data_IF_314558475041
#
_entry.id   IF_314558475041
#
_cell.length_a   1.000
_cell.length_b   1.000
_cell.length_c   1.000
_cell.angle_alpha   90.00
_cell.angle_beta   90.00
_cell.angle_gamma   90.00
#
_symmetry.space_group_name_H-M   'P 1'
#
loop_
_entity.id
_entity.type
_entity.pdbx_description
1 polymer ?
#
# COMPACT_ATOMS: atom_id res chain seq x y z
N UNK A 1 -2.92 -15.44 15.18
CA UNK A 1 -1.58 -14.27 14.91
C UNK A 1 -2.27 -12.48 15.46
N UNK A 2 -1.30 -11.97 15.80
CA UNK A 2 -2.13 -10.65 16.26
C UNK A 2 -2.03 -9.16 15.49
N UNK A 3 -3.55 -8.99 15.31
CA UNK A 3 -3.43 -7.66 14.62
C UNK A 3 -2.87 -6.74 14.76
N UNK A 4 -1.73 -6.08 13.86
CA UNK A 4 -0.83 -5.07 13.95
C UNK A 4 -1.63 -4.16 13.21
N UNK A 5 -1.70 -2.77 13.64
CA UNK A 5 -1.91 -1.78 13.23
C UNK A 5 -0.77 -1.16 12.67
N UNK A 6 -1.53 -0.22 11.43
CA UNK A 6 -0.36 0.72 10.77
C UNK A 6 -1.15 1.84 10.34
N UNK A 7 -0.31 2.69 9.36
CA UNK A 7 -1.01 3.91 8.52
C UNK A 7 -0.78 4.10 7.36
N UNK A 8 -1.59 4.27 6.57
CA UNK A 8 -1.88 4.44 4.77
C UNK A 8 -1.73 5.71 4.46
N UNK A 9 -1.04 5.70 3.25
CA UNK A 9 -1.45 7.54 2.84
C UNK A 9 -2.60 6.66 2.03
N UNK A 10 -2.32 5.98 1.09
CA UNK A 10 -3.39 5.99 0.22
C UNK A 10 -3.41 4.31 -0.39
N UNK A 11 -4.52 3.96 -1.09
CA UNK A 11 -5.01 2.76 -1.46
C UNK A 11 -5.02 2.70 -3.33
N UNK A 12 -4.42 2.17 -3.80
CA UNK A 12 -4.63 1.86 -5.34
C UNK A 12 -5.10 0.67 -5.77
N UNK A 13 -6.39 0.58 -6.11
CA UNK A 13 -7.07 -0.68 -6.49
C UNK A 13 -6.99 -1.56 -7.71
N UNK A 14 -6.03 -0.73 -8.73
CA UNK A 14 -5.65 -1.41 -9.80
C UNK A 14 -4.32 -0.87 -10.87
N UNK A 15 -3.29 -0.73 -9.88
CA UNK A 15 -2.14 -0.41 -10.59
C UNK A 15 -1.68 -1.00 -12.10
N UNK A 16 -0.38 -0.85 -12.61
CA UNK A 16 -0.31 -1.65 -13.94
C UNK A 16 1.02 -1.07 -13.84
N UNK A 17 1.74 -0.68 -13.10
CA UNK A 17 2.99 0.42 -12.92
C UNK A 17 3.89 -0.53 -12.27
N UNK A 18 2.96 -1.07 -10.78
CA UNK A 18 3.72 -1.41 -9.23
C UNK A 18 3.75 -2.82 -9.51
N UNK A 19 4.39 -3.45 -10.35
CA UNK A 19 4.84 -4.84 -10.60
C UNK A 19 3.79 -5.43 -11.39
N UNK A 20 4.15 -6.47 -11.34
CA UNK A 20 3.47 -7.59 -12.41
C UNK A 20 2.38 -7.65 -12.80
N UNK A 21 1.38 -7.60 -13.55
CA UNK A 21 -0.39 -7.60 -13.85
C UNK A 21 -0.55 -6.74 -13.19
N UNK A 22 -1.90 -6.40 -12.93
CA UNK A 22 -2.65 -5.57 -12.31
C UNK A 22 -2.49 -5.54 -10.58
N UNK A 23 -2.53 -4.89 -10.03
CA UNK A 23 -1.61 -4.50 -8.69
C UNK A 23 -2.70 -3.40 -7.59
N UNK A 24 -3.29 -4.29 -6.39
CA UNK A 24 -3.66 -3.44 -5.43
C UNK A 24 -2.52 -3.08 -4.43
N UNK A 25 -2.11 -1.64 -4.46
CA UNK A 25 -1.01 -0.82 -4.06
C UNK A 25 -1.69 -0.45 -2.72
N UNK A 26 -0.90 -0.76 -1.64
CA UNK A 26 -0.77 -0.06 -0.13
C UNK A 26 0.21 0.76 -0.37
N UNK A 27 0.12 2.28 -0.36
CA UNK A 27 1.07 3.13 -0.18
C UNK A 27 0.99 3.53 1.33
N UNK A 28 1.86 3.13 2.45
CA UNK A 28 2.28 3.27 3.21
C UNK A 28 2.62 4.57 4.06
N UNK A 29 1.97 5.06 4.95
CA UNK A 29 2.32 6.43 5.59
C UNK A 29 4.08 6.55 6.55
N UNK A 30 4.96 6.81 5.99
CA UNK A 30 6.22 7.11 6.70
C UNK A 30 7.55 7.22 6.01
N UNK A 31 8.63 7.80 6.06
CA UNK A 31 9.86 7.43 5.10
C UNK A 31 11.14 7.97 6.20
N UNK A 32 11.75 7.99 6.62
CA UNK A 32 13.33 8.24 6.88
C UNK A 32 13.84 8.62 5.47
N UNK A 33 13.74 8.63 4.68
CA UNK A 33 14.38 9.54 3.28
C UNK A 33 14.07 10.83 2.98
N UNK A 34 14.49 11.34 2.37
CA UNK A 34 15.05 12.83 1.68
C UNK A 34 15.22 12.98 0.75
N UNK A 35 14.89 12.28 -0.30
CA UNK A 35 15.21 12.01 -1.91
C UNK A 35 14.85 13.63 -2.45
N UNK A 36 15.62 14.09 -3.43
CA UNK A 36 15.66 15.36 -3.89
C UNK A 36 14.84 15.42 -4.81
N UNK A 37 14.21 14.28 -5.42
CA UNK A 37 13.39 14.00 -6.63
C UNK A 37 12.41 13.08 -5.87
N UNK A 38 11.68 13.26 -4.48
CA UNK A 38 10.91 12.25 -4.16
C UNK A 38 9.15 12.52 -4.86
N UNK A 39 8.56 11.69 -5.09
CA UNK A 39 7.19 11.96 -6.12
C UNK A 39 6.25 12.27 -4.60
N UNK A 40 6.50 11.16 -3.96
CA UNK A 40 5.80 11.37 -2.81
C UNK A 40 6.38 12.10 -1.52
N UNK A 41 5.95 13.68 -1.50
CA UNK A 41 7.31 13.97 -0.16
C UNK A 41 6.33 13.93 1.42
N UNK A 42 5.03 14.04 0.67
CA UNK A 42 3.72 14.22 1.90
C UNK A 42 3.57 12.71 2.80
N UNK A 43 4.14 11.50 2.13
CA UNK A 43 4.34 10.01 2.81
C UNK A 43 5.16 10.17 3.83
N UNK A 44 6.21 11.10 4.34
CA UNK A 44 7.36 11.33 4.98
C UNK A 44 6.72 10.95 6.53
N UNK A 45 5.82 11.79 6.45
CA UNK A 45 5.26 12.13 7.80
C UNK A 45 5.09 10.94 8.94
N UNK A 46 5.84 10.42 10.05
CA UNK A 46 5.19 8.95 10.91
C UNK A 46 4.09 9.05 10.99
N UNK A 47 2.86 8.21 11.71
CA UNK A 47 1.24 8.34 12.03
C UNK A 47 0.57 9.91 11.21
N UNK A 48 0.65 9.94 9.99
CA UNK A 48 0.15 10.36 8.84
C UNK A 48 -0.60 9.62 8.10
N UNK A 49 -1.66 10.04 7.53
CA UNK A 49 -2.30 9.34 6.68
C UNK A 49 -3.49 8.65 7.13
N UNK A 50 -4.12 7.95 7.16
CA UNK A 50 -5.21 6.94 7.51
C UNK A 50 -4.56 5.92 8.83
N UNK A 51 -5.28 5.42 9.77
CA UNK A 51 -4.75 4.55 11.07
C UNK A 51 -5.64 3.38 10.25
N UNK A 52 -5.03 2.07 10.05
CA UNK A 52 -5.83 1.05 9.70
C UNK A 52 -5.25 -0.39 10.90
N UNK A 53 -5.48 -1.14 10.21
CA UNK A 53 -5.08 -2.59 10.51
C UNK A 53 -4.55 -3.93 9.85
N UNK A 54 -4.23 -4.82 10.00
CA UNK A 54 -4.04 -5.66 9.13
C UNK A 54 -4.98 -6.44 8.17
N UNK A 55 -6.00 -6.69 9.62
CA UNK A 55 -7.31 -7.60 9.26
C UNK A 55 -8.16 -6.67 8.47
N UNK A 56 -8.39 -6.05 8.48
CA UNK A 56 -9.26 -4.48 7.83
C UNK A 56 -8.17 -4.46 6.14
N UNK A 57 -7.20 -4.40 6.24
CA UNK A 57 -6.30 -4.22 4.55
C UNK A 57 -6.49 -6.09 4.10
N UNK A 58 -6.21 -7.07 4.67
CA UNK A 58 -6.30 -8.19 4.48
C UNK A 58 -7.81 -8.38 3.81
N UNK A 59 -9.09 -8.09 4.71
CA UNK A 59 -10.47 -8.14 4.00
C UNK A 59 -10.44 -7.56 2.30
N UNK A 60 -9.96 -6.13 2.65
CA UNK A 60 -9.95 -5.37 1.27
C UNK A 60 -9.38 -6.48 -0.10
N UNK A 61 -8.07 -6.59 0.00
CA UNK A 61 -7.71 -7.54 -0.48
C UNK A 61 -8.13 -8.62 -0.75
N UNK A 62 -8.73 -9.29 -0.53
CA UNK A 62 -9.78 -10.59 -0.29
C UNK A 62 -11.27 -10.04 -1.13
N UNK A 63 -11.90 -9.30 -1.02
CA UNK A 63 -12.83 -8.63 -2.03
C UNK A 63 -12.54 -8.21 -3.25
N UNK A 64 -10.80 -8.32 -3.65
CA UNK A 64 -10.19 -8.10 -4.99
C UNK A 64 -9.69 -8.84 -5.79
N UNK A 65 -9.84 -10.47 -4.56
CA UNK A 65 -8.51 -11.64 -5.56
C UNK A 65 -9.13 -12.06 -6.73
N UNK A 66 -10.70 -12.14 -7.00
CA UNK A 66 -10.32 -13.08 -8.08
C UNK A 66 -9.86 -11.93 -9.60
N UNK A 67 -10.29 -10.56 -9.29
CA UNK A 67 -9.59 -10.13 -10.31
C UNK A 67 -8.04 -9.85 -10.44
N UNK A 68 -7.55 -9.40 -9.68
CA UNK A 68 -5.95 -9.48 -9.08
C UNK A 68 -5.17 -10.67 -9.61
N UNK A 69 -6.47 -12.26 -9.55
CA UNK A 69 -5.70 -13.19 -9.95
C UNK A 69 -5.92 -12.91 -11.51
N UNK A 70 -7.04 -13.25 -11.83
CA UNK A 70 -7.45 -13.68 -13.13
C UNK A 70 -6.21 -12.39 -14.35
N UNK A 71 -5.80 -11.03 -13.61
CA UNK A 71 -5.15 -9.84 -14.59
C UNK A 71 -3.41 -10.35 -14.02
N UNK A 72 -3.10 -11.65 -14.09
CA UNK A 72 -2.28 -12.67 -13.27
C UNK A 72 -1.26 -11.20 -12.40
N UNK A 73 -2.13 -10.59 -11.69
CA UNK A 73 -1.73 -9.72 -11.41
C UNK A 73 -1.49 -9.79 -9.51
N UNK A 74 -1.58 -9.10 -8.21
CA UNK A 74 -1.79 -9.05 -6.61
C UNK A 74 -1.25 -7.78 -6.08
N UNK A 75 -0.92 -8.35 -5.09
CA UNK A 75 -0.79 -6.97 -4.04
C UNK A 75 1.02 -6.13 -3.42
N UNK A 76 0.69 -5.25 -4.38
CA UNK A 76 2.08 -3.83 -3.71
C UNK A 76 2.38 -3.59 -2.46
N UNK A 77 3.17 -3.50 -1.46
CA UNK A 77 3.20 -3.00 -0.26
C UNK A 77 4.60 -1.53 -0.97
N UNK A 78 3.73 -0.37 -1.10
CA UNK A 78 4.64 0.50 -1.35
C UNK A 78 4.29 1.41 -0.46
N UNK A 79 4.80 3.22 -1.02
CA UNK A 79 4.60 4.49 -0.26
C UNK A 79 5.63 5.17 -0.01
N UNK A 80 6.20 5.32 0.99
CA UNK A 80 6.93 6.06 2.02
C UNK A 80 8.53 5.52 1.93
N UNK A 81 8.31 4.88 2.98
CA UNK A 81 9.31 3.38 3.57
C UNK A 81 8.73 2.14 3.77
N UNK A 82 8.15 1.30 3.14
CA UNK A 82 7.50 -0.10 3.96
C UNK A 82 7.90 -0.95 4.40
N UNK A 83 9.41 -1.00 5.31
CA UNK A 83 10.60 -1.45 5.46
C UNK A 83 10.77 -0.91 7.06
#
# INVERSE_FOLDING_TARGET
>A
MENVTGYLHSVETAGTLAGPGVRRVLFLNGCPLKCVYCHNPDTRRYKGGLQTDAYTELRGIAKQKDMLISMKGGVTLSGGEPL
#
